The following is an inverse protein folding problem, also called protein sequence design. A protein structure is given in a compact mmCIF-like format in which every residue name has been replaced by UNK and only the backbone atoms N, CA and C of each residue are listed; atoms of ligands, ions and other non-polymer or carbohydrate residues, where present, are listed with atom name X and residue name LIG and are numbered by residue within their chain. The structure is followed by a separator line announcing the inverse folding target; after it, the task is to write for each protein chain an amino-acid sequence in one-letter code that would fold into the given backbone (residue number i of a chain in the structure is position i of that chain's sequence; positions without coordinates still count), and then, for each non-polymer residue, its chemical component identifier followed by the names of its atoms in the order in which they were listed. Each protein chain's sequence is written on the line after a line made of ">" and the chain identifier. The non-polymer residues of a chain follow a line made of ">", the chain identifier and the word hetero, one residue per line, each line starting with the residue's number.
data_IF_111924295744
#
_entry.id   IF_111924295744
#
_cell.length_a   1.000
_cell.length_b   1.000
_cell.length_c   1.000
_cell.angle_alpha   90.00
_cell.angle_beta   90.00
_cell.angle_gamma   90.00
#
_symmetry.space_group_name_H-M   'P 1'
#
loop_
_entity.id
_entity.type
_entity.pdbx_description
1 polymer ?
#
# COMPACT_ATOMS: atom_id res chain seq x y z
N UNK A 1 -17.99 -19.20 -5.03
CA UNK A 1 -17.42 -18.76 -3.72
C UNK A 1 -16.51 -17.46 -4.55
N UNK A 2 -16.56 -16.74 -4.04
CA UNK A 2 -15.93 -15.56 -3.85
C UNK A 2 -14.74 -15.19 -3.67
N UNK A 3 -13.49 -15.52 -4.31
CA UNK A 3 -12.29 -14.77 -3.84
C UNK A 3 -11.63 -13.81 -4.21
N UNK A 4 -10.99 -12.91 -2.93
CA UNK A 4 -10.02 -11.87 -3.92
C UNK A 4 -8.93 -12.26 -4.63
N UNK A 5 -9.10 -12.07 -5.34
CA UNK A 5 -7.82 -11.99 -6.88
C UNK A 5 -6.83 -11.14 -6.83
N UNK A 6 -6.04 -11.20 -4.95
CA UNK A 6 -5.36 -10.34 -5.17
C UNK A 6 -4.18 -11.20 -5.70
N UNK A 7 -3.17 -10.98 -6.34
CA UNK A 7 -2.14 -11.73 -6.94
C UNK A 7 -1.08 -10.67 -6.98
N UNK A 8 0.25 -10.96 -6.64
CA UNK A 8 1.50 -10.26 -6.55
C UNK A 8 2.61 -10.80 -5.90
N UNK A 9 3.51 -9.86 -5.53
CA UNK A 9 4.91 -10.28 -4.76
C UNK A 9 5.28 -9.78 -3.32
N UNK A 10 5.01 -11.04 -2.67
CA UNK A 10 5.16 -9.95 -1.35
C UNK A 10 6.33 -10.53 -0.46
N UNK A 11 6.97 -9.36 0.15
CA UNK A 11 8.31 -9.47 0.30
C UNK A 11 8.32 -9.44 1.96
N UNK A 12 9.35 -10.13 2.68
CA UNK A 12 9.29 -9.88 3.63
C UNK A 12 10.94 -9.94 4.44
N UNK A 13 11.45 -8.95 5.06
CA UNK A 13 12.43 -7.89 5.51
C UNK A 13 12.78 -8.50 6.72
N UNK A 14 14.04 -8.94 7.48
CA UNK A 14 14.17 -9.24 8.42
C UNK A 14 15.45 -8.33 8.66
N UNK A 15 15.81 -8.20 10.07
CA UNK A 15 17.16 -7.18 10.79
C UNK A 15 17.73 -8.74 10.62
N UNK A 16 19.12 -8.51 11.60
CA UNK A 16 19.79 -9.22 12.23
C UNK A 16 20.29 -10.01 12.70
N UNK A 17 19.15 -10.27 13.46
CA UNK A 17 18.63 -10.86 14.68
C UNK A 17 17.45 -12.05 14.03
N UNK A 18 17.16 -12.15 13.09
CA UNK A 18 16.25 -12.58 12.03
C UNK A 18 14.71 -12.04 12.19
N UNK A 19 14.07 -10.69 12.76
CA UNK A 19 13.14 -10.35 13.19
C UNK A 19 12.84 -9.48 12.10
N UNK A 20 11.12 -9.89 11.70
CA UNK A 20 10.75 -9.16 10.66
C UNK A 20 10.81 -7.78 11.08
N UNK A 21 11.08 -7.43 10.25
CA UNK A 21 10.83 -5.42 10.00
C UNK A 21 9.71 -4.90 9.25
N UNK A 22 9.80 -5.89 8.00
CA UNK A 22 9.02 -4.80 6.87
C UNK A 22 8.38 -6.20 6.43
N UNK A 23 7.18 -5.90 5.83
CA UNK A 23 6.24 -6.32 4.68
C UNK A 23 6.38 -5.44 3.43
N UNK A 24 6.71 -5.94 2.26
CA UNK A 24 5.98 -4.63 1.16
C UNK A 24 5.42 -6.05 0.17
N UNK A 25 3.97 -5.31 -0.50
CA UNK A 25 3.39 -6.03 -1.71
C UNK A 25 3.26 -4.85 -2.71
N UNK A 26 3.15 -5.48 -4.19
CA UNK A 26 2.86 -4.78 -5.26
C UNK A 26 2.37 -5.91 -5.95
N UNK A 27 1.25 -5.86 -5.92
CA UNK A 27 0.49 -6.78 -7.05
C UNK A 27 -0.93 -5.92 -7.35
N UNK A 28 -1.91 -6.97 -8.15
CA UNK A 28 -3.08 -6.20 -8.15
C UNK A 28 -4.24 -6.99 -8.13
N UNK A 29 -5.41 -6.72 -7.75
CA UNK A 29 -6.86 -6.50 -7.62
C UNK A 29 -7.63 -6.23 -8.27
N UNK A 30 -9.22 -7.16 -8.61
CA UNK A 30 -10.27 -6.24 -8.95
C UNK A 30 -11.03 -5.59 -7.89
N UNK A 31 -11.05 -5.75 -6.93
CA UNK A 31 -11.78 -5.75 -5.46
C UNK A 31 -10.87 -5.39 -4.68
N UNK A 32 -10.21 -4.27 -3.92
CA UNK A 32 -10.01 -4.05 -2.96
C UNK A 32 -10.70 -4.04 -1.61
N UNK A 33 -11.86 -4.27 -1.77
CA UNK A 33 -12.22 -4.05 -0.28
C UNK A 33 -11.96 -4.23 1.01
N UNK A 34 -11.77 -5.87 0.85
CA UNK A 34 -11.21 -6.65 2.44
C UNK A 34 -9.93 -6.13 2.17
N UNK A 35 -9.24 -5.98 1.51
CA UNK A 35 -7.60 -5.40 2.40
C UNK A 35 -7.74 -4.13 2.88
N UNK A 36 -8.26 -3.24 2.04
CA UNK A 36 -8.96 -1.92 2.88
C UNK A 36 -8.83 -2.01 4.53
N UNK A 37 -10.32 -2.95 4.67
CA UNK A 37 -10.66 -3.09 5.52
C UNK A 37 -9.61 -3.59 6.84
N UNK A 38 -8.75 -4.88 6.24
CA UNK A 38 -7.72 -5.10 6.72
C UNK A 38 -6.75 -4.05 6.98
N UNK A 39 -6.57 -3.19 6.65
CA UNK A 39 -5.72 -2.28 6.97
C UNK A 39 -5.99 -1.24 7.76
N UNK A 40 -7.48 -0.94 7.71
CA UNK A 40 -7.43 -0.16 8.79
C UNK A 40 -8.18 -0.65 9.66
N UNK A 41 -8.67 -1.93 10.43
CA UNK A 41 -8.82 -2.38 11.11
C UNK A 41 -7.62 -3.21 12.03
N UNK A 42 -7.13 -3.82 11.54
CA UNK A 42 -5.91 -4.25 11.80
C UNK A 42 -4.66 -3.45 12.81
N UNK A 43 -4.17 -2.42 11.50
CA UNK A 43 -3.41 -1.84 11.03
C UNK A 43 -3.38 -0.26 11.91
N UNK A 44 -4.50 0.37 11.88
CA UNK A 44 -4.97 1.26 12.09
C UNK A 44 -4.50 2.17 10.86
N UNK A 45 -4.61 2.18 9.57
CA UNK A 45 -4.62 3.08 8.89
C UNK A 45 -5.55 3.70 8.67
N UNK A 46 -5.41 5.47 8.01
CA UNK A 46 -6.45 6.15 8.11
C UNK A 46 -6.34 6.51 6.45
N UNK A 47 -7.62 7.38 5.92
CA UNK A 47 -7.38 7.67 4.51
C UNK A 47 -6.78 9.04 4.58
N UNK A 48 -6.24 8.97 3.57
CA UNK A 48 -5.59 10.52 3.12
C UNK A 48 -6.02 10.65 1.80
N UNK A 49 -5.71 12.35 1.49
CA UNK A 49 -6.19 12.42 -0.11
C UNK A 49 -5.30 12.42 -0.82
N UNK A 50 -5.72 12.01 -2.18
CA UNK A 50 -4.67 11.22 -2.98
C UNK A 50 -5.54 11.53 -4.69
N UNK A 51 -4.32 11.83 -5.36
CA UNK A 51 -4.62 11.43 -6.58
C UNK A 51 -5.27 10.52 -7.69
N UNK A 52 -4.79 9.32 -6.29
CA UNK A 52 -5.23 7.72 -6.84
C UNK A 52 -6.04 7.15 -6.55
N UNK A 53 -6.44 6.31 -6.53
CA UNK A 53 -7.95 5.53 -6.29
C UNK A 53 -8.42 5.93 -4.51
N UNK A 54 -6.85 5.62 -4.00
CA UNK A 54 -7.15 5.55 -2.45
C UNK A 54 -5.59 5.21 -1.87
N UNK A 55 -5.37 6.30 -1.14
CA UNK A 55 -3.97 6.18 0.00
C UNK A 55 -4.22 6.07 1.43
N UNK A 56 -4.36 5.03 1.96
CA UNK A 56 -4.17 5.11 3.48
C UNK A 56 -2.99 4.70 4.30
N UNK A 57 -2.89 5.49 5.34
CA UNK A 57 -1.65 5.53 5.64
C UNK A 57 -1.61 5.65 7.44
N UNK A 58 -0.71 4.84 8.25
CA UNK A 58 -0.57 4.86 9.68
C UNK A 58 0.63 5.75 9.70
N UNK A 59 0.61 6.65 10.75
CA UNK A 59 1.81 7.81 10.86
C UNK A 59 2.02 7.60 12.62
N UNK A 60 3.77 8.14 12.63
CA UNK A 60 4.30 8.06 13.76
C UNK A 60 5.21 8.89 13.70
N UNK A 61 4.49 9.62 15.05
CA UNK A 61 5.21 11.15 15.28
C UNK A 61 4.50 11.79 14.13
N UNK A 62 3.83 11.86 13.60
CA UNK A 62 3.77 12.98 12.41
C UNK A 62 4.09 12.42 10.85
N UNK A 63 5.26 11.12 11.31
CA UNK A 63 5.63 11.08 9.66
C UNK A 63 4.59 9.42 9.23
N UNK A 64 4.40 8.90 8.08
CA UNK A 64 3.84 7.70 7.77
C UNK A 64 5.31 7.04 7.98
N UNK A 65 4.53 5.34 8.89
CA UNK A 65 5.29 4.23 8.80
C UNK A 65 4.87 2.84 8.49
N UNK A 66 3.23 2.90 7.81
CA UNK A 66 2.96 1.84 7.17
C UNK A 66 1.77 2.55 6.14
N UNK A 67 1.73 2.57 4.67
CA UNK A 67 0.39 2.85 3.90
C UNK A 67 0.40 1.62 3.17
N UNK A 68 -0.81 2.25 2.65
CA UNK A 68 -1.64 1.26 1.29
C UNK A 68 -1.88 1.88 0.48
N UNK A 69 -1.23 1.80 -0.99
CA UNK A 69 -1.72 2.59 -2.44
C UNK A 69 -2.27 1.92 -2.84
N UNK A 70 -3.53 2.64 -3.22
CA UNK A 70 -4.24 2.06 -4.83
C UNK A 70 -4.26 2.86 -5.76
N UNK A 71 -4.22 2.38 -6.59
CA UNK A 71 -4.56 3.21 -8.14
C UNK A 71 -4.64 1.98 -8.82
N UNK A 72 -5.38 2.92 -10.09
CA UNK A 72 -5.84 2.05 -11.56
C UNK A 72 -4.58 1.98 -12.21
N UNK A 73 -4.87 0.22 -12.43
CA UNK A 73 -3.52 0.41 -13.60
C UNK A 73 -3.95 0.18 -14.79
N UNK A 74 -2.49 0.95 -15.25
CA UNK A 74 -2.47 1.31 -16.53
C UNK A 74 -2.45 0.07 -17.49
N UNK A 75 -2.11 -0.95 -17.42
CA UNK A 75 -1.87 -2.27 -17.86
C UNK A 75 -3.59 -2.91 -18.12
N UNK A 76 -3.91 -3.07 -19.48
CA UNK A 76 -5.06 -2.95 -20.16
C UNK A 76 -4.85 -4.83 -20.30
N UNK A 77 -5.28 -5.83 -19.69
CA UNK A 77 -5.04 -6.96 -20.03
C UNK A 77 -6.49 -7.21 -20.79
N UNK A 78 -6.05 -8.01 -22.25
CA UNK A 78 -7.47 -8.11 -23.06
C UNK A 78 -8.50 -8.69 -22.82
N UNK A 79 -8.10 -9.88 -21.63
CA UNK A 79 -8.99 -11.05 -21.04
C UNK A 79 -9.43 -11.00 -20.31
N UNK A 80 -9.31 -9.09 -19.28
CA UNK A 80 -10.29 -8.92 -18.29
C UNK A 80 -11.49 -8.21 -18.83
N UNK A 81 -12.77 -8.34 -18.05
CA UNK A 81 -13.55 -7.61 -18.14
C UNK A 81 -13.49 -6.22 -17.70
N UNK A 82 -12.81 -6.05 -16.74
CA UNK A 82 -12.67 -4.98 -15.84
C UNK A 82 -11.63 -4.36 -15.90
N UNK A 83 -10.97 -2.86 -15.29
CA UNK A 83 -9.95 -2.71 -15.12
C UNK A 83 -9.26 -3.28 -13.82
N UNK A 84 -7.81 -3.63 -13.75
CA UNK A 84 -7.42 -4.36 -12.27
C UNK A 84 -7.12 -2.98 -11.78
N UNK A 85 -6.55 -3.02 -10.21
CA UNK A 85 -6.51 -1.52 -9.23
C UNK A 85 -4.56 -2.25 -8.98
N UNK A 86 -3.90 -1.14 -9.40
CA UNK A 86 -2.48 -1.72 -8.82
C UNK A 86 -2.13 -1.83 -7.30
N UNK A 87 -2.30 -2.42 -6.33
CA UNK A 87 -1.95 -2.48 -5.09
C UNK A 87 -0.51 -2.51 -4.31
N UNK A 88 -0.01 -1.50 -3.56
CA UNK A 88 1.29 -1.78 -3.34
C UNK A 88 1.24 -0.87 -1.74
N UNK A 89 1.53 -2.33 -0.66
CA UNK A 89 1.96 -1.56 0.85
C UNK A 89 3.42 -1.58 1.43
N UNK A 90 2.87 -1.71 2.47
CA UNK A 90 4.23 -1.46 2.89
C UNK A 90 4.24 -1.26 4.79
N UNK A 91 4.17 -2.66 5.45
CA UNK A 91 3.64 -2.59 6.87
C UNK A 91 5.37 -2.53 7.01
N UNK A 92 5.31 -1.51 8.41
CA UNK A 92 6.96 -1.30 8.75
C UNK A 92 6.80 -1.61 10.76
N UNK A 93 7.22 -2.55 11.34
CA UNK A 93 6.86 -2.38 12.91
C UNK A 93 7.63 -1.22 13.26
N UNK A 94 6.77 -0.81 14.21
CA UNK A 94 6.75 0.43 15.27
C UNK A 94 8.40 -0.19 15.93
N UNK A 95 8.76 0.89 15.90
CA UNK A 95 10.00 0.61 16.73
C UNK A 95 10.85 2.12 16.21
N UNK A 96 11.53 3.18 17.07
CA UNK A 96 12.49 4.21 16.54
C UNK A 96 13.07 4.44 15.10
N UNK A 97 12.76 5.58 14.71
CA UNK A 97 13.32 5.44 13.42
C UNK A 97 12.70 4.91 12.47
N UNK A 98 11.16 3.90 12.06
CA UNK A 98 11.06 3.32 11.49
C UNK A 98 10.10 3.74 10.84
N UNK A 99 10.05 4.01 9.38
CA UNK A 99 9.51 4.87 8.03
C UNK A 99 9.26 4.47 7.01
N UNK A 100 8.94 4.67 5.88
CA UNK A 100 8.42 3.98 4.81
C UNK A 100 9.65 3.97 4.08
N UNK A 101 10.20 3.14 3.44
CA UNK A 101 11.02 3.21 2.15
C UNK A 101 11.15 4.40 1.42
N UNK A 102 11.93 4.36 0.78
CA UNK A 102 12.77 5.77 0.02
C UNK A 102 11.93 5.41 -1.35
N UNK A 103 11.24 4.24 -1.50
CA UNK A 103 10.58 4.28 -3.11
C UNK A 103 9.39 4.39 -2.56
N UNK A 104 8.85 4.03 -1.28
CA UNK A 104 7.52 4.25 -1.10
C UNK A 104 6.98 5.97 -0.99
N UNK A 105 7.95 6.55 -0.13
CA UNK A 105 7.86 8.13 0.23
C UNK A 105 8.18 8.27 -0.98
N UNK A 106 8.99 8.49 -2.63
CA UNK A 106 8.96 9.09 -3.58
C UNK A 106 7.33 8.70 -4.31
N UNK A 107 6.94 7.59 -3.74
CA UNK A 107 5.38 7.41 -4.45
C UNK A 107 4.23 8.47 -3.80
N UNK A 108 4.34 8.92 -3.11
CA UNK A 108 3.47 9.43 -1.86
C UNK A 108 3.97 10.75 -2.53
N UNK A 109 5.66 11.34 -2.77
CA UNK A 109 5.63 12.97 -2.71
C UNK A 109 5.15 13.31 -4.45
N UNK A 110 5.16 12.32 -5.11
CA UNK A 110 4.68 11.99 -6.28
C UNK A 110 3.25 12.82 -6.72
N UNK A 111 2.62 11.50 -5.88
CA UNK A 111 1.25 11.83 -5.86
C UNK A 111 0.56 13.01 -4.83
N UNK A 112 1.23 13.90 -4.36
CA UNK A 112 1.07 14.68 -3.26
C UNK A 112 1.29 16.21 -3.98
N UNK A 113 1.82 15.81 -5.02
CA UNK A 113 2.65 17.10 -6.27
C UNK A 113 1.33 17.32 -6.98
N UNK A 114 1.05 15.88 -7.61
CA UNK A 114 -0.05 15.69 -8.55
C UNK A 114 -1.03 16.45 -8.10
N UNK A 115 -1.73 16.26 -6.61
CA UNK A 115 -2.85 16.89 -5.77
C UNK A 115 -2.85 18.56 -6.14
N UNK A 116 -1.26 19.44 -6.46
CA UNK A 116 -1.29 20.72 -6.32
C UNK A 116 -1.41 21.19 -8.01
N UNK A 117 -2.74 21.73 -8.22
CA UNK A 117 -3.24 21.95 -9.84
C UNK A 117 -3.52 23.31 -9.51
#
# INVERSE_FOLDING_TARGET
>A
EKQDDLAGALTYLFDEQEQLQRIEFLGYTKDASTLINVMKQKFRMTRRPSPREALYVKSRNKLPVSALRISKSDVINAAAESPSLEVRFELNRLHFGAILSDVFRQLLATDKNGLKI
#
